data_IF_412807982095
#
_entry.id   IF_412807982095
#
_cell.length_a   1.000
_cell.length_b   1.000
_cell.length_c   1.000
_cell.angle_alpha   90.00
_cell.angle_beta   90.00
_cell.angle_gamma   90.00
#
_symmetry.space_group_name_H-M   'P 1'
#
loop_
_entity.id
_entity.type
_entity.pdbx_description
1 polymer ?
#
# COMPACT_ATOMS: atom_id res chain seq x y z
N UNK A 1 3.88 -27.03 8.67
CA UNK A 1 3.27 -26.31 6.95
C UNK A 1 2.34 -27.59 6.18
N UNK A 2 3.06 -28.89 7.08
CA UNK A 2 2.55 -30.57 6.21
C UNK A 2 1.29 -30.65 6.84
N UNK A 3 0.97 -30.36 7.99
CA UNK A 3 -0.10 -30.76 8.46
C UNK A 3 -1.67 -30.44 8.08
N UNK A 4 -1.88 -29.40 7.30
CA UNK A 4 -2.68 -29.04 7.12
C UNK A 4 -2.80 -28.95 5.25
N UNK A 5 -2.34 -29.60 4.89
CA UNK A 5 -1.94 -30.22 3.22
C UNK A 5 -3.39 -30.46 2.85
N UNK A 6 -4.26 -30.96 3.17
CA UNK A 6 -5.12 -32.00 2.60
C UNK A 6 -6.33 -31.35 2.77
N UNK A 7 -6.36 -30.02 4.12
CA UNK A 7 -7.62 -29.36 4.46
C UNK A 7 -7.74 -27.86 3.43
N UNK A 8 -6.57 -26.96 3.53
CA UNK A 8 -6.27 -25.95 2.78
C UNK A 8 -5.04 -25.93 2.08
N UNK A 9 -5.44 -26.40 0.53
CA UNK A 9 -4.27 -26.37 -0.33
C UNK A 9 -3.66 -24.75 -0.76
N UNK A 10 -4.46 -24.20 -0.51
CA UNK A 10 -3.53 -22.98 -1.04
C UNK A 10 -3.11 -22.04 0.07
N UNK A 11 -3.49 -22.18 1.71
CA UNK A 11 -3.27 -21.96 2.55
C UNK A 11 -1.56 -22.54 2.93
N UNK A 12 -1.39 -23.93 2.43
CA UNK A 12 -0.31 -24.58 2.21
C UNK A 12 0.82 -24.11 0.85
N UNK A 13 0.59 -23.83 0.09
CA UNK A 13 1.02 -23.15 -1.05
C UNK A 13 1.89 -21.35 -0.97
N UNK A 14 0.88 -20.74 -0.26
CA UNK A 14 0.85 -19.61 0.65
C UNK A 14 2.39 -19.44 1.45
N UNK A 15 2.27 -20.35 2.54
CA UNK A 15 3.13 -20.61 3.41
C UNK A 15 4.34 -21.12 3.51
N UNK A 16 4.56 -21.81 2.42
CA UNK A 16 5.42 -22.85 1.53
C UNK A 16 6.25 -21.82 0.81
N UNK A 17 5.55 -20.69 0.33
CA UNK A 17 6.52 -19.72 -0.70
C UNK A 17 6.68 -18.58 0.61
N UNK A 18 6.13 -18.42 1.30
CA UNK A 18 6.36 -17.42 2.09
C UNK A 18 7.97 -17.90 2.83
N UNK A 19 7.43 -18.95 3.50
CA UNK A 19 8.48 -19.30 4.70
C UNK A 19 9.91 -19.73 3.49
N UNK A 20 10.20 -19.91 2.38
CA UNK A 20 11.34 -19.80 1.78
C UNK A 20 11.96 -18.97 1.38
N UNK A 21 13.66 -19.00 2.32
CA UNK A 21 14.20 -18.30 2.23
C UNK A 21 13.94 -16.33 3.43
N UNK A 22 14.08 -15.37 2.53
CA UNK A 22 13.93 -14.65 3.25
C UNK A 22 12.17 -14.01 2.44
N UNK A 23 11.67 -14.72 1.68
CA UNK A 23 10.01 -14.08 1.15
C UNK A 23 9.46 -13.41 1.91
N UNK A 24 9.46 -13.76 3.00
CA UNK A 24 8.67 -13.20 4.39
C UNK A 24 8.45 -11.74 4.09
N UNK A 25 9.61 -11.53 4.42
CA UNK A 25 9.88 -9.66 4.58
C UNK A 25 9.79 -9.38 3.66
N UNK A 26 10.39 -9.73 2.19
CA UNK A 26 9.85 -9.48 1.15
C UNK A 26 8.22 -9.27 0.86
N UNK A 27 7.70 -10.17 0.96
CA UNK A 27 6.32 -9.88 1.18
C UNK A 27 5.53 -9.08 1.77
N UNK A 28 6.12 -8.46 3.09
CA UNK A 28 5.70 -7.77 4.07
C UNK A 28 5.93 -6.66 3.48
N UNK A 29 6.96 -6.58 2.59
CA UNK A 29 7.44 -4.87 2.09
C UNK A 29 6.16 -4.76 0.95
N UNK A 30 5.97 -5.81 0.34
CA UNK A 30 5.63 -5.08 -1.25
C UNK A 30 4.07 -5.02 -0.63
N UNK A 31 3.28 -5.67 0.55
CA UNK A 31 2.34 -5.63 1.04
C UNK A 31 2.12 -3.63 1.54
N UNK A 32 2.98 -3.60 2.30
CA UNK A 32 3.18 -2.27 2.71
C UNK A 32 2.49 -1.38 1.45
N UNK A 33 3.80 -0.69 0.24
CA UNK A 33 3.64 -0.07 -0.48
C UNK A 33 2.18 -0.42 -0.97
N UNK A 34 1.27 -1.65 -1.67
CA UNK A 34 0.04 -2.07 -1.62
C UNK A 34 -0.73 -0.65 -1.24
N UNK A 35 -0.64 -0.93 0.38
CA UNK A 35 -1.66 -0.51 1.21
C UNK A 35 -1.67 0.97 1.11
N UNK A 36 -0.24 1.85 1.24
CA UNK A 36 -0.07 3.04 0.78
C UNK A 36 -0.70 3.66 -0.67
N UNK A 37 -0.48 2.49 -1.76
CA UNK A 37 -1.36 3.40 -2.86
C UNK A 37 -2.91 3.21 -2.84
N UNK A 38 -3.33 2.58 -2.26
CA UNK A 38 -4.84 2.39 -2.24
C UNK A 38 -5.31 3.25 -1.07
N UNK A 39 -5.11 3.61 -0.22
CA UNK A 39 -5.13 4.49 0.80
C UNK A 39 -4.59 6.04 -0.02
N UNK A 40 -3.75 6.07 -0.82
CA UNK A 40 -3.49 7.24 -1.63
C UNK A 40 -4.48 7.57 -2.86
N UNK A 41 -4.76 6.59 -3.47
CA UNK A 41 -6.05 6.42 -4.46
C UNK A 41 -7.57 6.61 -3.81
N UNK A 42 -7.98 6.25 -2.35
CA UNK A 42 -8.76 6.58 -1.72
C UNK A 42 -8.62 8.21 -1.46
N UNK A 43 -8.10 8.36 -1.04
CA UNK A 43 -7.75 9.38 -0.78
C UNK A 43 -8.12 10.63 -1.51
N UNK A 44 -7.76 10.22 -3.44
CA UNK A 44 -7.87 11.17 -4.16
C UNK A 44 -9.58 10.75 -4.42
N UNK A 45 -10.04 10.28 -4.63
CA UNK A 45 -11.25 9.54 -5.26
C UNK A 45 -12.49 10.22 -3.93
N UNK A 46 -11.74 10.80 -2.42
CA UNK A 46 -12.41 11.35 -1.76
C UNK A 46 -12.53 12.47 -1.40
N UNK A 47 -11.51 13.45 -2.87
CA UNK A 47 -11.44 14.81 -1.85
C UNK A 47 -12.61 15.42 -2.48
N UNK A 48 -13.10 16.61 -1.79
CA UNK A 48 -14.49 17.32 -1.64
C UNK A 48 -14.54 18.18 -3.05
N UNK A 49 -15.44 18.33 -3.67
CA UNK A 49 -16.05 18.87 -4.40
C UNK A 49 -16.39 20.23 -4.07
N UNK A 50 -15.63 21.44 -4.29
CA UNK A 50 -15.82 22.73 -4.10
C UNK A 50 -17.12 22.74 -4.07
N UNK A 51 -17.45 23.76 -2.73
CA UNK A 51 -19.10 23.68 -2.74
C UNK A 51 -20.28 22.47 -2.25
N UNK A 52 -19.34 22.09 -1.77
CA UNK A 52 -20.71 20.76 -0.60
C UNK A 52 -20.96 21.22 0.17
N UNK A 53 -22.18 22.05 0.46
CA UNK A 53 -22.68 22.47 2.17
C UNK A 53 -22.97 21.01 2.57
N UNK A 54 -22.71 20.58 3.32
CA UNK A 54 -23.47 18.82 3.99
C UNK A 54 -24.46 19.38 5.19
N UNK A 55 -25.93 19.45 4.75
CA UNK A 55 -26.65 19.75 5.51
C UNK A 55 -26.59 20.18 6.97
N UNK A 56 -26.51 21.72 7.05
CA UNK A 56 -26.39 22.02 8.38
C UNK A 56 -24.78 21.84 9.55
N UNK A 57 -24.13 21.35 8.71
CA UNK A 57 -22.61 21.30 9.90
C UNK A 57 -22.59 22.58 9.87
N UNK A 58 -21.70 22.86 11.18
CA UNK A 58 -20.89 23.94 11.27
C UNK A 58 -19.65 24.08 10.49
N UNK A 59 -19.54 24.77 9.38
CA UNK A 59 -18.54 25.14 8.60
C UNK A 59 -16.90 25.28 8.79
N UNK A 60 -16.58 25.26 10.13
CA UNK A 60 -15.58 24.59 10.96
C UNK A 60 -15.58 23.45 10.90
N UNK A 61 -16.48 22.44 11.52
CA UNK A 61 -16.47 21.33 11.20
C UNK A 61 -16.29 20.33 10.02
N UNK A 62 -16.96 20.99 8.98
CA UNK A 62 -16.85 20.51 7.77
C UNK A 62 -15.52 20.44 6.72
N UNK A 63 -14.58 21.92 7.43
CA UNK A 63 -13.59 22.19 6.97
C UNK A 63 -12.48 21.11 7.59
N UNK A 64 -12.32 20.96 8.61
CA UNK A 64 -11.41 19.96 9.22
C UNK A 64 -11.58 18.60 9.40
N UNK A 65 -13.19 18.44 9.08
CA UNK A 65 -13.01 17.04 8.63
C UNK A 65 -13.07 16.39 6.95
N UNK A 66 -13.61 16.93 6.11
CA UNK A 66 -13.89 16.80 5.01
C UNK A 66 -12.75 17.46 4.34
N UNK A 67 -12.38 18.77 4.42
CA UNK A 67 -10.97 19.48 3.30
C UNK A 67 -9.54 19.18 3.67
N UNK A 68 -9.73 18.64 5.20
CA UNK A 68 -8.27 17.72 5.67
C UNK A 68 -7.95 16.54 5.00
N UNK A 69 -9.37 16.04 4.66
CA UNK A 69 -9.36 14.06 4.50
C UNK A 69 -9.05 13.22 5.47
N UNK A 70 -9.48 14.05 6.99
CA UNK A 70 -9.33 13.42 8.05
C UNK A 70 -10.71 12.10 7.91
N UNK A 71 -11.97 12.58 7.53
CA UNK A 71 -13.08 11.62 7.45
C UNK A 71 -12.39 10.36 6.41
N UNK A 72 -12.25 11.03 5.05
CA UNK A 72 -11.60 9.38 4.82
C UNK A 72 -10.90 8.32 5.06
N UNK A 73 -9.96 8.96 5.48
CA UNK A 73 -8.86 8.29 6.52
C UNK A 73 -9.40 7.55 7.42
N UNK A 74 -10.28 8.18 8.49
CA UNK A 74 -10.75 7.41 9.02
C UNK A 74 -11.84 6.51 8.79
N UNK A 75 -12.84 6.79 7.69
CA UNK A 75 -13.51 5.50 6.95
C UNK A 75 -12.39 4.80 6.37
N UNK A 76 -11.95 4.44 5.88
CA UNK A 76 -10.85 3.87 5.42
C UNK A 76 -10.30 2.60 6.29
N UNK A 77 -9.46 3.10 7.55
CA UNK A 77 -8.69 2.54 8.75
C UNK A 77 -9.93 1.85 9.34
N UNK A 78 -11.24 2.26 9.89
CA UNK A 78 -11.92 1.44 10.40
C UNK A 78 -13.41 0.62 9.62
N UNK A 79 -13.74 0.97 8.39
CA UNK A 79 -14.36 -0.13 7.33
C UNK A 79 -13.58 -1.05 6.75
N UNK A 80 -12.59 -0.22 5.93
CA UNK A 80 -11.71 -1.21 5.13
C UNK A 80 -10.95 -1.76 5.40
N UNK A 81 -9.83 -1.64 6.72
CA UNK A 81 -8.69 -2.34 6.88
C UNK A 81 -8.98 -3.24 8.28
N UNK A 82 -9.80 -2.50 9.20
CA UNK A 82 -9.47 -3.16 10.78
C UNK A 82 -10.55 -4.57 10.66
N UNK A 83 -11.32 -3.92 10.35
CA UNK A 83 -12.56 -5.38 10.23
C UNK A 83 -11.84 -6.40 9.77
N UNK A 84 -11.12 -6.38 8.21
CA UNK A 84 -10.81 -7.66 7.61
C UNK A 84 -9.66 -7.79 8.49
N UNK A 85 -8.59 -6.90 9.33
CA UNK A 85 -7.64 -7.89 10.35
C UNK A 85 -8.30 -8.34 11.53
N UNK A 86 -8.80 -8.28 12.13
CA UNK A 86 -10.01 -8.81 13.06
C UNK A 86 -10.26 -10.03 13.02
N UNK A 87 -11.25 -9.79 11.74
CA UNK A 87 -11.36 -11.35 11.15
C UNK A 87 -10.11 -12.32 10.89
N UNK A 88 -9.10 -11.63 10.28
CA UNK A 88 -8.11 -12.74 9.92
C UNK A 88 -7.60 -13.00 10.87
N UNK A 89 -7.34 -12.42 12.11
CA UNK A 89 -6.89 -12.79 13.67
C UNK A 89 -7.36 -13.58 14.69
N UNK A 90 -9.08 -13.97 14.31
CA UNK A 90 -9.50 -15.02 14.79
C UNK A 90 -9.72 -16.29 13.93
N UNK A 91 -9.56 -16.46 12.84
CA UNK A 91 -9.72 -18.16 11.77
C UNK A 91 -8.76 -17.14 10.61
N UNK A 92 -7.49 -17.30 10.94
CA UNK A 92 -6.17 -16.70 10.27
C UNK A 92 -5.90 -18.14 9.21
N UNK A 93 -6.15 -19.53 8.95
CA UNK A 93 -6.12 -20.62 8.27
C UNK A 93 -7.15 -20.31 6.83
N UNK A 94 -8.52 -20.10 7.61
CA UNK A 94 -9.68 -19.88 6.60
C UNK A 94 -9.41 -18.66 5.59
N UNK A 95 -9.25 -17.64 6.70
CA UNK A 95 -9.15 -16.09 5.98
C UNK A 95 -8.07 -15.96 4.51
N UNK A 96 -6.92 -16.84 5.10
CA UNK A 96 -5.55 -17.11 3.66
C UNK A 96 -6.67 -18.42 2.99
N UNK A 97 -6.92 -19.09 2.87
CA UNK A 97 -7.84 -20.16 2.15
C UNK A 97 -8.62 -19.51 1.40
N UNK A 98 -7.88 -18.40 -0.06
CA UNK A 98 -8.65 -17.99 -0.76
C UNK A 98 -7.77 -17.32 -1.83
N UNK A 99 -8.50 -17.63 -3.10
CA UNK A 99 -7.95 -17.40 -4.40
C UNK A 99 -7.47 -15.91 -4.57
N UNK A 100 -8.12 -14.91 -3.85
CA UNK A 100 -7.93 -13.40 -3.45
C UNK A 100 -6.49 -13.38 -2.53
N UNK A 101 -6.33 -14.55 -1.16
CA UNK A 101 -5.13 -14.19 -0.79
C UNK A 101 -3.65 -14.60 -1.89
N UNK A 102 -3.99 -15.54 -2.19
CA UNK A 102 -3.02 -15.92 -3.11
C UNK A 102 -2.65 -15.10 -4.37
N UNK A 103 -3.59 -14.46 -4.86
CA UNK A 103 -3.66 -13.48 -5.69
C UNK A 103 -2.57 -12.63 -5.24
N UNK A 104 -3.26 -11.36 -4.27
CA UNK A 104 -2.51 -10.68 -3.50
C UNK A 104 -1.25 -11.02 -2.73
N UNK A 105 -0.76 -12.17 -2.57
CA UNK A 105 0.76 -12.91 -2.54
C UNK A 105 1.52 -12.27 -3.67
N UNK A 106 0.97 -12.71 -5.18
CA UNK A 106 2.18 -12.52 -6.37
C UNK A 106 2.05 -11.55 -6.70
N UNK A 107 0.62 -10.62 -6.33
CA UNK A 107 1.07 -9.05 -6.82
C UNK A 107 1.85 -8.48 -5.96
N UNK A 108 2.17 -8.87 -4.15
CA UNK A 108 3.14 -8.21 -3.35
C UNK A 108 4.68 -8.90 -3.87
N UNK A 109 4.65 -9.84 -4.57
CA UNK A 109 5.84 -10.09 -4.91
C UNK A 109 6.32 -9.73 -6.44
N UNK A 110 4.79 -9.68 -6.84
CA UNK A 110 5.79 -8.92 -8.60
C UNK A 110 6.30 -7.08 -8.70
N UNK A 111 5.58 -6.91 -7.26
CA UNK A 111 5.41 -5.20 -6.82
C UNK A 111 7.29 -5.34 -6.43
N UNK A 112 7.44 -6.34 -5.41
CA UNK A 112 9.01 -6.30 -5.15
C UNK A 112 9.58 -6.44 -5.98
N UNK A 113 9.22 -7.65 -7.30
CA UNK A 113 10.21 -7.45 -8.54
C UNK A 113 9.99 -6.19 -9.18
N UNK A 114 9.65 -5.43 -8.90
CA UNK A 114 9.51 -4.23 -10.02
C UNK A 114 11.05 -3.23 -9.64
N UNK A 115 11.06 -3.41 -8.32
CA UNK A 115 12.68 -2.83 -8.00
C UNK A 115 12.42 -1.40 -6.99
N UNK A 116 11.10 -0.82 -6.92
CA UNK A 116 10.57 0.41 -6.69
C UNK A 116 10.79 0.26 -5.44
N UNK A 117 11.15 -0.70 -4.53
CA UNK A 117 11.13 -0.63 -2.95
C UNK A 117 12.63 -1.50 -2.37
N UNK A 118 13.39 -1.28 -3.41
CA UNK A 118 14.81 -1.45 -2.76
C UNK A 118 15.56 -0.37 -1.81
N UNK A 119 15.12 0.54 -1.80
CA UNK A 119 15.33 1.80 -0.97
C UNK A 119 15.33 1.72 0.29
N UNK A 120 14.11 0.64 0.93
CA UNK A 120 13.98 0.22 2.21
C UNK A 120 14.67 -0.97 2.74
N UNK A 121 15.40 -1.21 1.74
CA UNK A 121 16.27 -2.27 2.23
C UNK A 121 17.89 -1.38 2.72
N UNK A 122 17.87 -0.62 2.33
CA UNK A 122 18.86 0.28 2.54
C UNK A 122 18.61 1.05 4.03
N UNK A 123 17.31 1.06 3.65
CA UNK A 123 16.96 1.85 5.34
C UNK A 123 16.74 0.93 6.61
N UNK A 124 16.48 -0.20 6.17
CA UNK A 124 16.61 -1.32 6.89
C UNK A 124 17.88 -1.69 7.64
N UNK A 125 18.78 -2.00 6.44
CA UNK A 125 20.27 -2.10 7.20
C UNK A 125 20.55 -0.90 7.50
N UNK A 126 20.41 0.51 7.14
CA UNK A 126 21.42 1.70 7.97
C UNK A 126 20.44 2.02 9.51
N UNK A 127 19.11 0.86 9.88
CA UNK A 127 18.17 1.21 11.26
C UNK A 127 18.68 -0.35 12.04
N UNK A 128 19.21 -1.09 11.25
CA UNK A 128 19.81 -2.22 12.00
C UNK A 128 21.27 -2.36 12.64
N UNK A 129 22.14 -1.57 11.80
CA UNK A 129 23.50 -1.29 11.65
C UNK A 129 23.22 -0.15 13.18
N UNK A 130 22.86 0.69 13.31
CA UNK A 130 22.09 1.13 14.51
C UNK A 130 21.61 0.98 15.45
N UNK A 131 20.90 0.04 15.40
CA UNK A 131 20.11 -1.30 16.68
C UNK A 131 21.63 -2.15 16.88
N UNK A 132 22.29 -2.53 16.25
CA UNK A 132 23.39 -3.47 16.23
C UNK A 132 22.81 -4.42 16.57
N UNK A 133 21.98 -4.86 15.57
CA UNK A 133 21.09 -6.06 15.28
C UNK A 133 21.85 -6.35 13.81
N UNK A 134 22.53 -7.88 13.84
CA UNK A 134 22.72 -7.97 12.73
C UNK A 134 21.49 -8.83 11.65
N UNK A 135 21.56 -8.37 10.31
CA UNK A 135 20.35 -8.74 9.90
C UNK A 135 20.61 -10.73 9.28
N UNK A 136 19.85 -11.68 9.97
CA UNK A 136 19.83 -12.91 9.93
C UNK A 136 19.18 -13.28 8.93
N UNK A 137 19.73 -13.07 7.24
CA UNK A 137 19.57 -13.44 6.05
C UNK A 137 19.88 -14.78 5.84
N UNK A 138 18.52 -15.47 5.45
CA UNK A 138 18.72 -17.29 5.44
C UNK A 138 18.78 -17.38 3.68
N UNK A 139 19.02 -16.59 3.36
CA UNK A 139 19.65 -16.71 1.63
C UNK A 139 21.61 -16.76 1.55
N UNK A 140 21.93 -17.23 0.57
CA UNK A 140 22.97 -17.60 -0.13
C UNK A 140 23.68 -16.07 -0.30
N UNK A 141 24.91 -16.08 0.10
CA UNK A 141 25.76 -14.86 -0.39
C UNK A 141 25.53 -14.22 -1.92
N UNK A 142 24.89 -13.78 -2.02
CA UNK A 142 25.02 -12.55 -3.37
C UNK A 142 26.29 -12.54 -3.84
N UNK A 143 26.30 -12.87 -5.19
CA UNK A 143 27.06 -13.18 -6.31
C UNK A 143 27.59 -11.40 -6.69
N UNK A 144 29.07 -11.33 -6.65
CA UNK A 144 29.73 -10.25 -6.68
C UNK A 144 28.64 -8.45 -7.52
N UNK A 145 28.71 -9.62 -8.96
CA UNK A 145 27.95 -8.70 -10.28
C UNK A 145 26.27 -8.43 -9.93
N UNK A 146 26.07 -9.44 -9.34
CA UNK A 146 24.33 -9.65 -8.44
C UNK A 146 24.59 -8.24 -7.20
N UNK A 147 25.22 -8.53 -6.90
CA UNK A 147 25.21 -7.28 -5.39
C UNK A 147 25.10 -6.04 -6.02
N UNK A 148 26.32 -5.54 -7.00
CA UNK A 148 26.54 -4.27 -7.82
C UNK A 148 25.17 -4.33 -8.92
N UNK A 149 24.32 -4.85 -9.29
CA UNK A 149 23.06 -4.67 -10.03
C UNK A 149 21.99 -4.11 -8.90
N UNK A 150 21.92 -4.85 -8.14
CA UNK A 150 21.15 -4.46 -6.57
C UNK A 150 21.47 -2.96 -6.01
N UNK A 151 22.48 -2.91 -5.83
CA UNK A 151 23.36 -1.59 -5.36
C UNK A 151 22.71 -0.22 -6.19
N UNK A 152 22.90 -0.52 -7.31
CA UNK A 152 22.80 0.44 -8.56
C UNK A 152 21.04 0.54 -8.44
N UNK A 153 19.88 -0.63 -8.61
CA UNK A 153 18.71 -0.11 -8.39
C UNK A 153 18.21 0.22 -7.04
N UNK A 154 19.49 0.20 -5.95
CA UNK A 154 18.62 0.43 -4.93
C UNK A 154 19.04 2.01 -4.73
N UNK A 155 19.70 2.69 -5.56
CA UNK A 155 20.38 3.76 -5.25
C UNK A 155 19.57 4.65 -6.53
N UNK A 156 19.36 4.24 -7.47
CA UNK A 156 18.37 4.92 -8.30
C UNK A 156 16.71 5.26 -7.31
N UNK A 157 16.42 4.08 -6.92
CA UNK A 157 15.18 3.62 -6.18
C UNK A 157 15.43 5.54 -5.00
N UNK A 158 16.35 5.23 -4.20
CA UNK A 158 16.28 6.52 -3.54
C UNK A 158 16.89 7.97 -4.13
N UNK A 159 17.15 7.76 -5.26
CA UNK A 159 17.83 9.29 -5.81
C UNK A 159 16.17 9.63 -6.23
N UNK A 160 15.14 8.69 -6.43
CA UNK A 160 13.40 8.96 -7.27
C UNK A 160 12.83 9.41 -5.91
N UNK A 161 13.45 8.81 -4.68
CA UNK A 161 13.10 9.17 -3.62
C UNK A 161 13.25 10.53 -2.43
N UNK A 162 14.47 10.65 -2.99
CA UNK A 162 14.71 11.81 -2.44
C UNK A 162 14.20 13.23 -3.24
N UNK A 163 14.18 13.15 -4.76
CA UNK A 163 13.29 13.67 -5.79
C UNK A 163 12.25 14.07 -5.47
N UNK A 164 11.37 13.11 -5.23
CA UNK A 164 10.07 13.11 -5.28
C UNK A 164 9.52 13.74 -3.78
N UNK A 165 10.43 14.10 -2.53
CA UNK A 165 10.99 14.47 -1.71
C UNK A 165 11.01 15.81 -1.32
N UNK A 166 11.85 16.33 -2.19
CA UNK A 166 12.48 17.69 -2.45
C UNK A 166 10.91 18.43 -3.67
N UNK A 167 10.71 17.82 -4.47
CA UNK A 167 9.62 18.58 -5.01
C UNK A 167 8.23 18.52 -4.35
N UNK A 168 7.71 17.79 -3.06
CA UNK A 168 7.04 17.77 -2.37
C UNK A 168 6.76 19.37 -1.43
N UNK A 169 8.31 19.44 -0.93
CA UNK A 169 8.77 20.26 0.11
C UNK A 169 8.55 21.91 -0.80
N UNK A 170 8.94 21.54 -2.42
CA UNK A 170 9.06 22.80 -2.84
C UNK A 170 6.97 23.28 -3.08
N UNK A 171 6.94 22.17 -3.33
CA UNK A 171 5.19 22.44 -3.59
C UNK A 171 4.77 22.71 -2.45
N UNK A 172 4.95 22.33 -1.20
CA UNK A 172 4.53 23.05 0.42
C UNK A 172 4.75 24.51 0.44
N UNK A 173 5.83 24.81 0.62
CA UNK A 173 6.47 26.10 0.37
C UNK A 173 5.79 26.95 -0.57
N UNK A 174 5.67 26.30 -1.96
CA UNK A 174 4.79 27.32 -2.73
C UNK A 174 3.76 27.65 -2.70
N UNK A 175 3.01 26.40 -1.55
CA UNK A 175 1.62 26.58 -1.82
C UNK A 175 0.62 25.89 -2.61
N UNK A 176 0.94 25.50 -3.57
CA UNK A 176 0.69 24.71 -4.38
C UNK A 176 0.46 22.93 -3.87
N UNK A 177 -0.31 22.41 -2.57
CA UNK A 177 -0.96 21.62 -2.07
C UNK A 177 -1.94 20.98 -2.62
N UNK A 178 -2.30 20.81 -4.55
CA UNK A 178 -3.35 20.41 -5.05
C UNK A 178 -2.44 20.04 -6.74
N UNK A 179 -2.18 18.77 -6.90
CA UNK A 179 -1.97 18.29 -7.55
C UNK A 179 -2.45 18.44 -9.13
N UNK A 180 -1.38 18.72 -10.43
CA UNK A 180 -2.46 18.97 -11.70
C UNK A 180 -3.76 18.61 -12.03
N UNK A 181 -4.69 19.39 -12.35
CA UNK A 181 -6.18 18.75 -12.41
C UNK A 181 -5.80 17.96 -13.23
N UNK A 182 -5.62 17.54 -14.19
CA UNK A 182 -5.58 16.65 -15.35
C UNK A 182 -5.50 15.13 -14.60
N UNK A 183 -4.92 14.85 -13.55
CA UNK A 183 -4.68 13.29 -12.98
C UNK A 183 -6.06 13.16 -12.16
N UNK A 184 -6.83 14.78 -11.61
CA UNK A 184 -8.05 14.46 -10.66
C UNK A 184 -9.13 13.89 -12.03
N UNK A 185 -8.94 14.90 -13.24
CA UNK A 185 -9.99 14.13 -14.21
C UNK A 185 -9.70 13.14 -15.21
N UNK A 186 -8.45 12.99 -15.62
CA UNK A 186 -8.39 11.43 -15.30
C UNK A 186 -9.30 10.37 -14.87
N UNK A 187 -9.04 10.44 -13.21
CA UNK A 187 -9.43 9.70 -12.42
C UNK A 187 -10.82 9.68 -12.34
N UNK A 188 -11.46 10.50 -12.16
CA UNK A 188 -12.78 10.76 -12.28
C UNK A 188 -13.45 10.64 -13.51
N UNK A 189 -12.83 10.46 -14.77
CA UNK A 189 -13.55 9.96 -15.94
C UNK A 189 -13.66 8.31 -15.87
N UNK A 190 -12.78 8.28 -15.06
CA UNK A 190 -12.60 6.04 -14.90
C UNK A 190 -13.48 6.10 -14.33
N UNK A 191 -13.65 6.74 -13.23
CA UNK A 191 -14.53 6.44 -12.23
C UNK A 191 -16.80 6.41 -12.81
N UNK A 192 -16.53 7.48 -13.23
CA UNK A 192 -17.67 7.28 -14.69
C UNK A 192 -18.09 6.42 -15.48
N UNK A 193 -17.17 5.49 -16.20
CA UNK A 193 -17.27 4.55 -16.81
C UNK A 193 -17.48 3.13 -16.47
N UNK A 194 -17.67 3.09 -14.71
CA UNK A 194 -18.29 2.09 -13.84
C UNK A 194 -19.59 2.58 -14.33
N UNK A 195 -20.15 1.37 -14.49
CA UNK A 195 -21.87 1.52 -14.95
C UNK A 195 -22.46 1.39 -13.51
N UNK A 196 -23.09 2.64 -12.85
CA UNK A 196 -23.64 2.37 -11.66
C UNK A 196 -24.93 2.11 -11.86
N UNK A 197 -25.24 1.02 -11.24
CA UNK A 197 -26.57 0.65 -10.97
C UNK A 197 -27.90 1.61 -10.77
N UNK A 198 -28.40 2.43 -11.80
CA UNK A 198 -29.15 3.41 -11.80
C UNK A 198 -30.37 2.59 -10.75
N UNK A 199 -30.53 1.98 -10.02
CA UNK A 199 -32.29 1.71 -9.71
C UNK A 199 -32.94 1.94 -8.83
N UNK A 200 -33.86 2.84 -8.79
CA UNK A 200 -34.67 3.56 -7.94
C UNK A 200 -34.83 3.51 -6.76
N UNK A 201 -35.33 4.61 -5.94
CA UNK A 201 -36.11 4.86 -4.82
C UNK A 201 -35.86 6.15 -4.07
N UNK A 202 -36.57 7.38 -4.26
CA UNK A 202 -38.09 7.58 -3.44
C UNK A 202 -38.47 8.96 -4.46
N UNK A 203 -39.75 8.44 -5.39
CA UNK A 203 -40.96 8.85 -4.78
C UNK A 203 -41.62 8.13 -3.92
#
# INVERSE_FOLDING_TARGET
>A
AELYRDSHPFVYKCTAITNKGDNLDRYLLGRQFMVVIVVFCVNMSGGPLGDAELWGFPSWLSNIFLQTGLAMILFTCNVGQLNTQVNASLCMLDFINNYFAYFTLWVAMAIEFSGLLHSSYLVQMLVAALAGKKIESNEEPRNMMQNLFFYARCILSLAILIGCFAVTLEALFAGKTTMWEGVVLTLQSLSSSIPHVRGGMLE
#
